data_IF_657264202736
#
_entry.id   IF_657264202736
#
_cell.length_a   1.000
_cell.length_b   1.000
_cell.length_c   1.000
_cell.angle_alpha   90.00
_cell.angle_beta   90.00
_cell.angle_gamma   90.00
#
_symmetry.space_group_name_H-M   'P 1'
#
loop_
_entity.id
_entity.type
_entity.pdbx_description
1 polymer ?
#
# COMPACT_ATOMS: atom_id res chain seq x y z
N UNK A 1 7.58 -20.47 33.30
CA UNK A 1 8.13 -19.93 32.33
C UNK A 1 9.22 -20.46 31.75
N UNK A 2 9.97 -20.86 32.90
CA UNK A 2 11.31 -21.90 32.30
C UNK A 2 10.77 -23.93 32.92
N UNK A 3 9.87 -23.88 33.36
CA UNK A 3 9.54 -24.81 34.00
C UNK A 3 8.60 -25.00 32.89
N UNK A 4 7.93 -24.64 32.79
CA UNK A 4 6.71 -24.89 31.49
C UNK A 4 7.34 -25.18 30.02
N UNK A 5 8.16 -24.67 29.92
CA UNK A 5 9.09 -24.67 28.46
C UNK A 5 9.86 -26.76 28.91
N UNK A 6 10.16 -26.32 29.62
CA UNK A 6 11.19 -27.85 29.64
C UNK A 6 9.66 -29.46 30.24
N UNK A 7 8.86 -28.71 30.46
CA UNK A 7 7.94 -29.80 30.63
C UNK A 7 6.78 -30.16 29.26
N UNK A 8 7.06 -29.14 28.39
CA UNK A 8 6.74 -28.86 27.11
C UNK A 8 7.64 -29.93 26.13
N UNK A 9 8.69 -29.49 26.40
CA UNK A 9 9.91 -30.46 26.05
C UNK A 9 9.69 -32.14 26.31
N UNK A 10 9.29 -32.22 27.30
CA UNK A 10 9.68 -33.45 27.52
C UNK A 10 8.30 -34.29 27.05
N UNK A 11 6.66 -33.57 27.32
CA UNK A 11 5.70 -34.08 26.51
C UNK A 11 5.39 -33.99 25.17
N UNK A 12 6.95 -33.41 23.81
CA UNK A 12 6.50 -34.03 23.00
C UNK A 12 6.75 -34.90 22.57
N UNK A 13 5.62 -36.03 21.90
CA UNK A 13 5.38 -37.15 21.50
C UNK A 13 6.39 -37.59 20.27
N UNK A 14 7.12 -38.73 20.39
CA UNK A 14 7.78 -39.02 18.70
C UNK A 14 7.04 -38.67 17.91
N UNK A 15 7.54 -38.43 16.35
CA UNK A 15 7.12 -37.69 15.36
C UNK A 15 5.95 -38.99 15.06
N UNK A 16 6.27 -40.48 14.70
CA UNK A 16 4.76 -41.15 14.85
C UNK A 16 4.01 -41.05 15.72
N UNK A 17 4.06 -40.32 17.17
CA UNK A 17 2.63 -40.34 17.95
C UNK A 17 1.98 -39.03 17.72
N UNK A 18 2.25 -38.08 17.20
CA UNK A 18 1.80 -37.27 16.55
C UNK A 18 0.94 -36.62 16.42
N UNK A 19 0.09 -37.79 15.26
CA UNK A 19 -0.53 -37.72 14.39
C UNK A 19 -1.90 -38.05 15.14
N UNK A 20 -1.95 -38.11 16.17
CA UNK A 20 -3.31 -38.38 17.26
C UNK A 20 -3.36 -37.68 18.23
N UNK A 21 -2.75 -36.71 18.34
CA UNK A 21 -2.38 -35.36 19.51
C UNK A 21 -2.77 -34.60 19.49
N UNK A 22 -2.93 -34.26 17.79
CA UNK A 22 -3.10 -32.71 17.37
C UNK A 22 -3.92 -32.34 16.95
N UNK A 23 -5.35 -33.54 16.90
CA UNK A 23 -6.67 -33.22 16.49
C UNK A 23 -6.78 -33.24 15.01
N UNK A 24 -7.76 -33.34 14.52
CA UNK A 24 -8.12 -33.28 13.30
C UNK A 24 -7.66 -32.23 12.33
N UNK A 25 -6.82 -32.44 11.32
CA UNK A 25 -6.69 -31.55 10.31
C UNK A 25 -7.87 -31.17 8.89
N UNK A 26 -8.57 -30.42 8.68
CA UNK A 26 -9.13 -29.95 7.62
C UNK A 26 -8.25 -29.34 6.70
N UNK A 27 -8.84 -30.07 5.64
CA UNK A 27 -8.20 -29.27 4.28
C UNK A 27 -9.52 -28.77 3.15
N UNK A 28 -9.00 -27.65 3.23
CA UNK A 28 -9.74 -26.87 2.18
C UNK A 28 -9.01 -26.37 1.28
N UNK A 29 -9.92 -26.16 -0.07
CA UNK A 29 -9.21 -25.94 -1.10
C UNK A 29 -8.84 -24.48 -1.09
N UNK A 30 -8.29 -24.08 -1.47
CA UNK A 30 -8.20 -22.38 -1.73
C UNK A 30 -8.69 -22.02 -3.10
N UNK A 31 -9.84 -20.66 -3.12
CA UNK A 31 -10.06 -19.91 -4.17
C UNK A 31 -9.04 -19.65 -5.51
N UNK A 32 -9.35 -19.47 -6.15
CA UNK A 32 -8.09 -19.06 -7.31
C UNK A 32 -7.94 -17.95 -7.12
N UNK A 33 -8.66 -16.98 -6.94
CA UNK A 33 -8.11 -15.67 -6.28
C UNK A 33 -7.06 -15.60 -5.13
N UNK A 34 -7.37 -16.70 -4.08
CA UNK A 34 -5.83 -16.89 -3.13
C UNK A 34 -4.82 -17.36 -3.55
N UNK A 35 -5.28 -18.00 -4.45
CA UNK A 35 -4.00 -18.53 -5.03
C UNK A 35 -3.24 -17.80 -5.63
N UNK A 36 -3.56 -16.95 -6.35
CA UNK A 36 -3.09 -15.29 -7.29
C UNK A 36 -2.13 -14.98 -6.35
N UNK A 37 -3.10 -14.41 -5.74
CA UNK A 37 -2.80 -13.67 -4.26
C UNK A 37 -1.36 -13.98 -4.02
N UNK A 38 -1.61 -15.50 -3.59
CA UNK A 38 -0.42 -15.95 -3.20
C UNK A 38 0.92 -15.97 -3.67
N UNK A 39 0.80 -16.38 -4.80
CA UNK A 39 1.31 -16.71 -5.75
C UNK A 39 2.59 -15.06 -6.47
N UNK A 40 1.43 -14.22 -6.93
CA UNK A 40 2.00 -12.54 -6.62
C UNK A 40 3.09 -12.05 -5.74
N UNK A 41 2.56 -12.29 -4.83
CA UNK A 41 3.10 -12.11 -3.21
C UNK A 41 4.74 -12.44 -3.14
N UNK A 42 4.74 -14.18 -3.13
CA UNK A 42 5.71 -14.74 -3.45
C UNK A 42 6.51 -13.97 -4.56
N UNK A 43 6.34 -14.02 -5.17
CA UNK A 43 6.86 -13.87 -6.66
C UNK A 43 8.06 -12.03 -6.35
N UNK A 44 7.10 -11.28 -5.95
CA UNK A 44 7.66 -10.07 -5.56
C UNK A 44 8.83 -9.80 -4.37
N UNK A 45 8.47 -10.69 -3.45
CA UNK A 45 9.21 -11.08 -2.43
C UNK A 45 10.85 -11.64 -3.21
N UNK A 46 10.71 -12.84 -3.74
CA UNK A 46 11.31 -13.20 -4.73
C UNK A 46 12.14 -12.43 -5.35
N UNK A 47 11.70 -11.60 -6.60
CA UNK A 47 12.11 -10.47 -7.35
C UNK A 47 12.93 -9.43 -6.54
N UNK A 48 13.07 -9.04 -5.96
CA UNK A 48 13.38 -8.09 -5.15
C UNK A 48 14.55 -8.15 -3.73
N UNK A 49 15.35 -8.00 -3.40
CA UNK A 49 16.17 -7.23 -1.95
C UNK A 49 15.08 -6.31 -1.34
N UNK A 50 14.56 -6.76 -1.09
CA UNK A 50 13.37 -5.75 0.12
C UNK A 50 14.07 -5.01 0.81
N UNK A 51 14.08 -3.63 1.39
CA UNK A 51 14.65 -2.96 2.67
C UNK A 51 13.40 -2.42 2.85
N UNK A 52 13.47 -2.26 4.39
CA UNK A 52 12.20 -1.82 4.98
C UNK A 52 12.94 -0.49 6.15
N UNK A 53 12.02 0.81 5.55
CA UNK A 53 12.41 1.55 7.15
C UNK A 53 11.44 2.70 7.36
N UNK A 54 11.99 2.48 9.12
CA UNK A 54 10.67 3.58 9.49
C UNK A 54 11.31 4.75 9.88
N UNK A 55 10.17 5.86 9.96
CA UNK A 55 10.64 7.27 10.37
C UNK A 55 9.25 7.62 11.03
N UNK A 56 9.55 8.70 11.66
CA UNK A 56 8.60 9.55 12.50
C UNK A 56 8.22 10.78 11.72
N UNK A 57 6.99 11.62 11.41
CA UNK A 57 7.08 12.73 10.66
C UNK A 57 5.77 13.25 11.78
N UNK A 58 5.96 14.74 12.35
CA UNK A 58 5.07 15.46 13.23
C UNK A 58 4.49 16.36 12.01
N UNK A 59 2.74 15.92 11.87
CA UNK A 59 2.17 16.37 11.18
C UNK A 59 1.24 17.49 11.67
N UNK A 60 1.87 18.09 12.55
CA UNK A 60 1.17 19.60 13.49
C UNK A 60 1.11 20.67 12.37
N UNK A 61 1.98 20.77 11.68
CA UNK A 61 1.83 22.00 10.92
C UNK A 61 1.42 22.02 9.77
N UNK A 62 1.22 21.22 9.40
CA UNK A 62 -0.16 20.51 8.33
C UNK A 62 -1.11 20.24 8.59
N UNK A 63 -1.22 20.05 9.52
CA UNK A 63 -2.93 19.37 10.19
C UNK A 63 -3.21 21.15 10.59
N UNK A 64 -2.73 22.30 11.14
CA UNK A 64 -2.64 23.66 10.99
C UNK A 64 -3.03 23.86 9.80
N UNK A 65 -2.24 24.23 8.98
CA UNK A 65 -2.59 24.21 7.61
C UNK A 65 -4.03 23.93 6.84
N UNK A 66 -4.33 22.98 6.66
CA UNK A 66 -5.20 22.45 6.42
C UNK A 66 -6.16 23.07 7.14
N UNK A 67 -6.66 23.08 8.60
CA UNK A 67 -7.58 23.38 9.11
C UNK A 67 -8.21 24.98 8.88
N UNK A 68 -6.63 25.83 9.06
CA UNK A 68 -6.84 27.05 8.40
C UNK A 68 -7.06 27.57 6.73
N UNK A 69 -6.61 26.57 6.05
CA UNK A 69 -7.56 27.00 4.84
C UNK A 69 -8.51 26.11 4.03
N UNK A 70 -8.98 25.06 4.80
CA UNK A 70 -10.19 24.20 4.47
C UNK A 70 -11.62 24.93 4.13
N UNK A 71 -12.33 26.05 4.92
CA UNK A 71 -13.38 26.59 4.54
C UNK A 71 -13.38 27.50 2.77
N UNK A 72 -12.28 27.78 2.87
CA UNK A 72 -11.91 28.39 1.41
C UNK A 72 -11.24 27.64 0.24
N UNK A 73 -10.78 26.74 0.48
CA UNK A 73 -10.16 25.83 -0.01
C UNK A 73 -11.57 24.71 -0.93
N UNK A 74 -12.69 24.42 -0.08
CA UNK A 74 -14.28 24.05 -0.03
C UNK A 74 -14.66 24.76 -0.87
N UNK A 75 -14.77 26.16 -0.67
CA UNK A 75 -15.75 27.14 -1.31
C UNK A 75 -15.38 27.25 -2.79
N UNK A 76 -13.80 27.32 -3.16
CA UNK A 76 -13.13 27.66 -3.97
C UNK A 76 -13.08 26.56 -5.10
N UNK A 77 -12.85 24.99 -4.77
CA UNK A 77 -13.07 23.86 -5.58
C UNK A 77 -14.00 23.17 -5.24
N UNK A 78 -14.73 23.00 -4.40
CA UNK A 78 -16.00 22.38 -4.36
C UNK A 78 -15.92 20.80 -3.48
N UNK A 79 -14.41 20.89 -3.16
CA UNK A 79 -14.16 19.38 -2.55
C UNK A 79 -13.19 20.16 -0.92
N UNK A 80 -13.36 18.78 0.20
CA UNK A 80 -12.30 19.10 1.03
C UNK A 80 -11.00 18.57 1.12
N UNK A 81 -10.10 19.62 1.65
CA UNK A 81 -8.42 19.69 1.51
C UNK A 81 -8.10 18.59 2.14
N UNK A 82 -7.94 16.81 1.81
CA UNK A 82 -7.33 15.77 2.18
C UNK A 82 -5.64 16.00 2.26
N UNK A 83 -5.40 14.86 3.43
CA UNK A 83 -3.77 14.90 3.66
C UNK A 83 -3.53 13.78 2.49
N UNK A 84 -3.92 12.94 0.97
CA UNK A 84 -3.29 12.74 0.26
C UNK A 84 -2.64 13.02 -0.26
N UNK A 85 -3.09 14.74 -1.21
CA UNK A 85 -2.57 15.38 -1.46
C UNK A 85 -1.09 15.96 -1.23
N UNK A 86 -0.97 16.12 0.49
CA UNK A 86 -0.09 16.47 0.81
C UNK A 86 0.94 15.56 0.54
N UNK A 87 0.88 14.20 0.55
CA UNK A 87 1.63 12.95 0.46
C UNK A 87 1.61 12.99 -0.69
N UNK A 88 0.84 13.10 -1.35
CA UNK A 88 1.42 13.13 -3.09
C UNK A 88 2.32 13.90 -3.14
N UNK A 89 2.43 15.17 -3.06
CA UNK A 89 3.21 16.27 -3.36
C UNK A 89 4.80 16.38 -2.41
N UNK A 90 4.71 15.35 -0.97
CA UNK A 90 6.10 14.98 -0.67
C UNK A 90 6.53 14.28 -1.47
N UNK A 91 5.79 12.89 -1.78
CA UNK A 91 6.42 12.14 -2.55
C UNK A 91 7.05 12.26 -4.15
N UNK A 92 6.14 13.28 -4.55
CA UNK A 92 6.69 13.55 -6.56
C UNK A 92 8.03 14.30 -5.61
N UNK A 93 8.22 15.40 -4.60
CA UNK A 93 9.16 16.30 -4.03
C UNK A 93 10.53 15.33 -4.08
N UNK A 94 10.31 14.60 -3.48
CA UNK A 94 11.20 13.18 -3.10
C UNK A 94 11.78 12.21 -4.02
N UNK A 95 11.21 11.91 -5.26
CA UNK A 95 11.29 11.47 -6.11
C UNK A 95 12.02 11.95 -7.11
N UNK A 96 12.08 13.77 -7.10
CA UNK A 96 12.51 14.23 -7.91
C UNK A 96 14.06 15.03 -7.27
N UNK A 97 14.18 14.60 -6.46
CA UNK A 97 15.55 14.32 -5.63
C UNK A 97 16.25 13.48 -5.66
N UNK A 98 15.67 12.76 -5.72
CA UNK A 98 16.10 11.09 -6.05
C UNK A 98 15.91 10.33 -6.81
N UNK A 99 16.33 10.38 -8.31
CA UNK A 99 15.48 9.72 -9.00
C UNK A 99 15.56 8.40 -9.64
N UNK A 100 16.93 7.80 -8.60
CA UNK A 100 17.25 6.42 -8.23
C UNK A 100 15.98 5.20 -7.77
N UNK A 101 15.54 6.03 -6.91
CA UNK A 101 13.87 5.28 -6.46
C UNK A 101 12.79 5.95 -7.21
N UNK A 102 12.74 6.38 -8.68
CA UNK A 102 11.79 6.15 -9.16
C UNK A 102 12.06 5.91 -10.71
N UNK A 103 12.73 4.39 -10.34
CA UNK A 103 13.66 3.76 -11.70
C UNK A 103 13.22 2.19 -11.53
N UNK A 104 13.62 1.76 -12.52
CA UNK A 104 13.12 0.42 -12.53
C UNK A 104 14.58 -0.36 -13.00
N UNK A 105 14.56 -1.95 -12.78
CA UNK A 105 15.85 -2.76 -13.60
C UNK A 105 14.89 -3.50 -14.45
N UNK A 106 15.65 -3.46 -15.51
CA UNK A 106 15.80 -4.36 -17.02
C UNK A 106 16.61 -5.21 -17.07
N UNK A 107 17.16 -6.66 -16.63
CA UNK A 107 17.67 -6.60 -17.47
C UNK A 107 19.30 -6.50 -16.51
N UNK A 108 20.30 -5.87 -17.64
CA UNK A 108 21.41 -5.07 -17.13
C UNK A 108 21.52 -3.17 -17.04
N UNK A 109 20.10 -2.93 -17.58
CA UNK A 109 20.09 -1.48 -17.51
C UNK A 109 18.87 -1.21 -16.28
N UNK A 110 19.11 0.22 -15.67
CA UNK A 110 18.18 0.76 -15.04
C UNK A 110 17.46 1.50 -16.26
N UNK A 111 16.22 1.90 -15.78
CA UNK A 111 15.52 2.52 -16.68
C UNK A 111 14.80 4.01 -15.99
N UNK A 112 15.57 5.00 -15.80
CA UNK A 112 14.87 6.01 -15.00
C UNK A 112 13.57 6.53 -15.64
N UNK A 113 12.59 6.26 -14.54
CA UNK A 113 11.21 7.19 -14.95
C UNK A 113 11.03 9.00 -14.86
N UNK A 114 11.60 9.25 -15.76
CA UNK A 114 10.94 10.95 -15.75
C UNK A 114 9.71 11.12 -15.99
N UNK A 115 8.63 10.75 -15.40
CA UNK A 115 7.44 10.84 -14.85
C UNK A 115 6.94 10.55 -13.69
N UNK A 116 6.11 10.90 -13.16
CA UNK A 116 5.57 10.52 -11.54
C UNK A 116 3.94 10.14 -11.31
N UNK A 117 3.69 8.76 -11.82
CA UNK A 117 2.63 8.38 -12.14
C UNK A 117 2.74 7.84 -10.12
N UNK A 118 1.38 8.20 -9.24
CA UNK A 118 1.48 7.83 -8.12
C UNK A 118 -0.12 7.13 -7.82
N UNK A 119 0.47 5.40 -7.42
CA UNK A 119 -0.72 4.85 -7.20
C UNK A 119 -1.25 5.06 -5.74
N UNK A 120 -2.35 4.42 -5.17
CA UNK A 120 -2.83 5.11 -3.97
C UNK A 120 -3.69 3.61 -3.74
N UNK A 121 -3.57 3.13 -2.51
CA UNK A 121 -4.94 1.89 -2.35
C UNK A 121 -5.93 2.51 -1.63
N UNK A 122 -6.91 1.58 -2.27
CA UNK A 122 -8.26 1.79 -1.94
C UNK A 122 -9.36 0.57 -1.46
N UNK A 123 -9.04 0.49 -0.40
CA UNK A 123 -10.31 -0.79 0.26
C UNK A 123 -11.77 -0.53 -0.89
N UNK A 124 -11.65 -2.10 -1.38
CA UNK A 124 -13.83 -2.05 -1.50
C UNK A 124 -14.31 -3.26 -1.27
N UNK A 125 -15.36 -3.39 -0.88
CA UNK A 125 -15.80 -4.57 -0.69
C UNK A 125 -15.23 -5.98 -1.11
N UNK A 126 -14.72 -5.92 -2.41
CA UNK A 126 -14.05 -7.24 -3.15
C UNK A 126 -12.69 -7.16 -2.72
N UNK A 127 -12.00 -6.33 -1.99
CA UNK A 127 -10.43 -6.08 -1.41
C UNK A 127 -9.84 -5.32 -1.83
N UNK A 128 -9.01 -5.08 -1.78
CA UNK A 128 -7.20 -3.83 -1.88
C UNK A 128 -7.08 -3.98 -3.21
N UNK A 129 -7.64 -2.45 -3.75
CA UNK A 129 -7.47 -2.19 -5.45
C UNK A 129 -6.63 -1.06 -5.16
N UNK A 130 -5.70 -0.72 -6.21
CA UNK A 130 -4.17 0.29 -6.09
C UNK A 130 -4.32 0.94 -7.45
N UNK A 131 -5.52 1.19 -7.44
CA UNK A 131 -5.40 2.76 -9.19
C UNK A 131 -4.18 3.87 -9.09
N UNK A 132 -4.27 4.39 -10.07
CA UNK A 132 -3.19 5.16 -10.71
C UNK A 132 -3.64 6.47 -10.80
N UNK A 133 -2.66 7.52 -9.76
CA UNK A 133 -2.67 9.08 -10.29
C UNK A 133 -1.77 9.57 -11.18
N UNK A 134 -2.25 9.55 -12.49
CA UNK A 134 -1.27 10.22 -13.41
C UNK A 134 -0.73 11.43 -13.50
N UNK A 135 0.86 12.01 -13.85
CA UNK A 135 1.43 13.02 -14.08
C UNK A 135 1.16 13.85 -12.89
N UNK A 136 1.19 12.85 -11.16
CA UNK A 136 0.94 13.66 -10.27
C UNK A 136 1.94 15.32 -9.75
N UNK A 137 3.12 15.36 -10.77
CA UNK A 137 3.83 16.44 -10.84
C UNK A 137 3.31 17.57 -10.95
N UNK A 138 2.52 17.57 -11.87
CA UNK A 138 1.97 18.90 -12.92
C UNK A 138 0.25 19.28 -12.31
N UNK A 139 -0.60 18.38 -11.31
CA UNK A 139 -1.68 18.77 -10.29
C UNK A 139 -1.68 19.16 -9.56
N UNK A 140 -2.57 20.39 -9.43
CA UNK A 140 -2.43 21.04 -8.03
C UNK A 140 -2.94 20.06 -6.88
N UNK A 141 -3.22 21.05 -5.36
CA UNK A 141 -3.56 20.24 -4.54
C UNK A 141 -5.16 20.07 -5.03
N UNK A 142 -6.09 20.62 -6.02
CA UNK A 142 -7.35 21.11 -5.52
C UNK A 142 -7.60 18.91 -6.93
N UNK A 143 -6.29 19.43 -7.88
CA UNK A 143 -7.01 18.40 -9.06
C UNK A 143 -6.56 16.85 -7.96
N UNK A 144 -5.43 16.73 -7.17
CA UNK A 144 -5.18 15.79 -7.14
C UNK A 144 -6.30 14.75 -6.04
N UNK A 145 -7.12 15.89 -5.14
CA UNK A 145 -8.13 15.29 -4.11
C UNK A 145 -9.49 15.33 -5.51
N UNK A 146 -9.69 16.02 -6.15
CA UNK A 146 -10.80 15.96 -7.30
C UNK A 146 -10.47 14.18 -8.10
N UNK A 147 -9.01 13.63 -8.64
CA UNK A 147 -8.76 12.99 -8.88
C UNK A 147 -9.25 11.74 -8.18
N UNK A 148 -8.32 11.48 -6.87
CA UNK A 148 -8.55 10.59 -5.88
C UNK A 148 -9.59 10.30 -5.26
N UNK A 149 -10.76 11.36 -5.47
CA UNK A 149 -12.28 11.31 -5.11
C UNK A 149 -12.49 10.61 -6.00
N UNK A 150 -12.59 10.64 -7.68
CA UNK A 150 -13.39 10.25 -8.67
C UNK A 150 -12.45 8.56 -8.65
N UNK A 151 -11.34 8.88 -9.19
CA UNK A 151 -11.07 7.10 -8.93
C UNK A 151 -11.27 6.14 -7.62
N UNK A 152 -11.25 7.13 -6.52
CA UNK A 152 -11.87 5.78 -5.48
C UNK A 152 -13.38 5.51 -5.42
N UNK A 153 -14.19 6.02 -5.85
CA UNK A 153 -15.54 6.23 -6.30
C UNK A 153 -16.22 5.12 -7.79
N UNK A 154 -15.03 4.91 -8.28
CA UNK A 154 -15.21 4.08 -9.98
C UNK A 154 -14.50 3.16 -9.04
N UNK A 155 -13.48 2.57 -8.31
CA UNK A 155 -12.96 1.53 -7.77
C UNK A 155 -14.33 0.96 -6.83
N UNK A 156 -14.72 1.64 -5.78
CA UNK A 156 -16.17 1.09 -5.42
C UNK A 156 -17.32 0.83 -5.84
N UNK A 157 -17.34 1.31 -6.93
CA UNK A 157 -18.45 1.12 -8.23
C UNK A 157 -17.54 0.07 -9.16
N UNK A 158 -16.86 -0.94 -9.17
CA UNK A 158 -16.18 -1.99 -10.03
C UNK A 158 -16.25 -1.35 -10.94
N UNK A 159 -16.13 0.03 -11.10
CA UNK A 159 -15.70 0.55 -12.86
C UNK A 159 -14.22 1.03 -13.20
N UNK A 160 -13.70 0.44 -12.34
CA UNK A 160 -11.84 0.53 -13.00
C UNK A 160 -11.71 -0.29 -14.08
N UNK A 161 -10.87 0.25 -14.98
CA UNK A 161 -10.43 -0.15 -16.42
C UNK A 161 -9.23 -0.66 -15.58
N UNK A 162 -8.50 -1.59 -16.55
CA UNK A 162 -7.31 -1.94 -16.45
C UNK A 162 -6.03 -0.86 -16.65
N UNK A 163 -6.34 0.22 -17.93
CA UNK A 163 -5.63 1.44 -17.64
C UNK A 163 -5.21 1.82 -16.00
N UNK A 164 -6.81 2.01 -16.09
CA UNK A 164 -6.80 3.10 -14.14
C UNK A 164 -5.62 1.90 -13.18
N UNK A 165 -5.35 0.51 -13.90
CA UNK A 165 -4.43 0.34 -12.67
C UNK A 165 -2.67 -0.24 -12.73
N UNK A 166 -2.04 0.45 -14.54
CA UNK A 166 -1.33 0.03 -14.75
C UNK A 166 -0.44 1.47 -15.40
N UNK A 167 1.08 1.45 -15.07
CA UNK A 167 2.13 2.32 -14.76
C UNK A 167 1.95 3.00 -14.15
N UNK A 168 1.70 2.75 -12.65
CA UNK A 168 2.25 3.33 -11.67
C UNK A 168 4.20 3.57 -11.52
N UNK A 169 4.41 4.62 -10.65
CA UNK A 169 6.11 4.26 -10.59
C UNK A 169 6.19 4.12 -9.05
N UNK A 170 5.49 4.80 -7.89
CA UNK A 170 5.29 5.11 -6.64
C UNK A 170 3.91 4.44 -6.09
N UNK A 171 3.89 3.82 -5.26
CA UNK A 171 2.88 3.42 -4.30
C UNK A 171 2.55 4.23 -3.51
N UNK A 172 1.87 4.59 -2.41
CA UNK A 172 1.18 5.15 -1.13
C UNK A 172 0.01 3.96 -0.97
N UNK A 173 0.60 3.71 0.10
CA UNK A 173 -0.50 2.90 0.88
C UNK A 173 -0.83 3.64 2.67
N UNK A 174 -2.23 3.11 3.13
CA UNK A 174 -2.54 3.73 4.50
C UNK A 174 -2.89 2.65 5.34
N UNK A 175 -1.97 2.38 6.10
CA UNK A 175 -2.30 0.83 6.90
C UNK A 175 -2.88 1.50 8.04
N UNK A 176 -3.03 2.59 8.48
CA UNK A 176 -3.41 2.80 9.76
C UNK A 176 -5.15 2.46 9.69
N UNK A 177 -5.84 2.79 9.01
CA UNK A 177 -7.19 2.46 8.25
C UNK A 177 -7.40 0.62 8.98
N UNK A 178 -6.41 0.22 8.73
CA UNK A 178 -6.56 -1.44 9.41
C UNK A 178 -5.86 -1.78 10.73
N UNK A 179 -5.30 -0.43 11.12
CA UNK A 179 -4.87 -0.75 12.67
C UNK A 179 -3.57 -1.08 12.64
N UNK A 180 -2.65 -1.00 11.19
CA UNK A 180 -1.22 -1.09 11.37
C UNK A 180 -0.53 0.31 11.99
N UNK A 181 0.38 0.25 12.50
CA UNK A 181 1.70 0.46 13.09
C UNK A 181 2.82 0.97 12.18
N UNK A 182 3.43 -0.44 12.07
CA UNK A 182 4.35 -0.95 11.40
C UNK A 182 4.06 -1.52 10.49
N UNK A 183 4.15 -1.61 8.75
CA UNK A 183 4.06 -2.33 8.03
C UNK A 183 5.60 -2.58 7.15
N UNK A 184 5.96 -4.26 7.07
CA UNK A 184 6.88 -4.52 5.68
C UNK A 184 6.66 -5.22 4.63
#
# INVERSE_FOLDING_TARGET
>A
LKGDLISLMGANPKPSERKIQYGQEERIKMTRLRQTIAKRLKQAQENAALLTTFNEVDMSSVMEMRKENQEDFQSRYGIKLGFMSFFVKACVVALKNFPAVNAEIDGDEIIYKNYYNISFAVGTDKGLVVPVLRNADELSFADIEKNIKEISEKARDGKLTIEDLQGGTFTISNGGVYGSMLST
#
